data_IF_703612990398
#
_entry.id   IF_703612990398
#
_cell.length_a   1.000
_cell.length_b   1.000
_cell.length_c   1.000
_cell.angle_alpha   90.00
_cell.angle_beta   90.00
_cell.angle_gamma   90.00
#
_symmetry.space_group_name_H-M   'P 1'
#
loop_
_entity.id
_entity.type
_entity.pdbx_description
1 polymer ?
#
# COMPACT_ATOMS: atom_id res chain seq x y z
N UNK A 1 27.13 52.19 -60.53
CA UNK A 1 25.82 51.11 -60.79
C UNK A 1 26.38 50.04 -60.17
N UNK A 2 25.16 48.83 -59.37
CA UNK A 2 25.04 47.92 -58.49
C UNK A 2 26.53 47.01 -59.12
N UNK A 3 26.61 46.09 -57.75
CA UNK A 3 25.66 45.07 -57.16
C UNK A 3 26.48 44.63 -56.36
N UNK A 4 25.49 44.62 -54.80
CA UNK A 4 26.04 43.70 -53.62
C UNK A 4 25.76 42.41 -53.66
N UNK A 5 26.42 41.86 -53.20
CA UNK A 5 26.07 40.26 -52.79
C UNK A 5 27.11 40.16 -51.79
N UNK A 6 26.68 39.76 -50.26
CA UNK A 6 25.63 39.48 -49.49
C UNK A 6 26.48 37.52 -48.92
N UNK A 7 26.60 37.64 -48.05
CA UNK A 7 26.12 36.64 -46.91
C UNK A 7 27.77 35.55 -46.42
N UNK A 8 28.09 36.38 -45.94
CA UNK A 8 28.45 35.24 -44.67
C UNK A 8 28.30 33.83 -44.52
N UNK A 9 28.79 32.65 -44.54
CA UNK A 9 28.93 31.63 -44.39
C UNK A 9 29.59 31.36 -42.86
N UNK A 10 28.52 31.56 -42.16
CA UNK A 10 28.56 30.61 -40.81
C UNK A 10 28.06 29.29 -41.01
N UNK A 11 29.31 28.53 -40.24
CA UNK A 11 29.82 27.33 -40.31
C UNK A 11 28.34 26.95 -38.99
N UNK A 12 27.08 26.14 -39.77
CA UNK A 12 26.31 25.41 -38.65
C UNK A 12 26.72 24.44 -37.46
N UNK A 13 27.34 24.63 -36.37
CA UNK A 13 28.07 23.94 -35.36
C UNK A 13 26.56 23.17 -34.64
N UNK A 14 26.41 22.17 -35.42
CA UNK A 14 25.52 21.59 -34.83
C UNK A 14 26.02 20.82 -32.86
N UNK A 15 25.06 21.79 -32.01
CA UNK A 15 25.33 21.32 -30.64
C UNK A 15 24.63 20.43 -30.31
N UNK A 16 24.66 18.83 -30.23
CA UNK A 16 23.81 17.92 -29.61
C UNK A 16 24.07 18.24 -28.42
N UNK A 17 22.90 18.92 -27.73
CA UNK A 17 23.04 18.91 -25.93
C UNK A 17 22.26 17.48 -25.42
N UNK A 18 23.54 16.70 -25.13
CA UNK A 18 22.99 15.84 -24.35
C UNK A 18 22.45 16.25 -23.06
N UNK A 19 21.11 15.98 -23.01
CA UNK A 19 20.46 16.01 -21.61
C UNK A 19 20.67 14.74 -20.56
N UNK A 20 20.83 14.59 -19.59
CA UNK A 20 20.96 13.89 -18.69
C UNK A 20 19.41 13.41 -18.83
N UNK A 21 18.83 12.48 -19.12
CA UNK A 21 17.74 11.33 -18.43
C UNK A 21 18.32 10.86 -17.35
N UNK A 22 18.18 11.46 -15.98
CA UNK A 22 18.10 10.80 -15.00
C UNK A 22 16.69 10.29 -14.70
N UNK A 23 16.63 8.94 -15.40
CA UNK A 23 16.15 7.97 -14.94
C UNK A 23 16.15 7.96 -13.58
N UNK A 24 14.38 8.65 -13.04
CA UNK A 24 14.14 8.46 -11.79
C UNK A 24 13.27 7.33 -11.37
N UNK A 25 13.98 6.00 -11.29
CA UNK A 25 13.46 4.46 -10.73
C UNK A 25 12.87 5.55 -9.20
N UNK A 26 11.62 5.60 -9.30
CA UNK A 26 10.75 5.44 -8.54
C UNK A 26 10.48 4.17 -8.45
N UNK A 27 11.52 3.08 -7.42
CA UNK A 27 11.21 2.21 -6.44
C UNK A 27 10.01 2.51 -5.80
N UNK A 28 9.39 2.16 -5.92
CA UNK A 28 8.05 1.70 -4.92
C UNK A 28 8.60 1.04 -3.49
N UNK A 29 10.04 1.94 -3.36
CA UNK A 29 9.98 1.96 -1.50
C UNK A 29 9.43 1.72 -0.72
N UNK A 30 8.43 1.07 -0.45
CA UNK A 30 7.58 1.84 1.09
C UNK A 30 8.67 2.34 1.60
N UNK A 31 7.68 4.05 1.92
CA UNK A 31 7.72 4.61 2.13
C UNK A 31 7.71 4.73 3.78
N UNK A 32 9.04 4.68 4.98
CA UNK A 32 8.44 4.51 6.15
C UNK A 32 8.29 5.84 6.58
N UNK A 33 6.88 6.22 7.04
CA UNK A 33 6.28 7.82 7.29
C UNK A 33 6.65 7.98 8.59
N UNK A 34 7.78 8.28 9.25
CA UNK A 34 8.38 8.47 10.57
C UNK A 34 7.19 8.79 11.62
N UNK A 35 5.67 8.96 11.12
CA UNK A 35 5.35 9.51 12.69
C UNK A 35 3.90 8.81 12.94
N UNK A 36 4.16 7.56 12.23
CA UNK A 36 2.73 6.44 13.11
C UNK A 36 3.47 5.28 12.22
N UNK A 37 4.00 4.03 13.36
CA UNK A 37 4.09 2.95 13.38
C UNK A 37 3.32 1.89 12.32
N UNK A 38 1.91 2.23 12.39
CA UNK A 38 1.32 1.77 11.51
C UNK A 38 0.04 2.79 10.91
N UNK A 39 -0.27 2.22 9.81
CA UNK A 39 -0.88 3.29 8.85
C UNK A 39 -2.34 2.78 8.76
N UNK A 40 -2.72 2.06 9.52
CA UNK A 40 -3.88 1.38 9.85
C UNK A 40 -4.52 0.74 11.01
N UNK A 41 -5.78 1.35 11.09
CA UNK A 41 -6.12 0.67 12.67
C UNK A 41 -7.76 -0.24 12.24
N UNK A 42 -7.66 -1.06 12.57
CA UNK A 42 -8.96 -2.31 12.53
C UNK A 42 -9.77 -2.25 14.16
N UNK A 43 -10.62 -1.72 14.41
CA UNK A 43 -11.18 -2.14 15.78
C UNK A 43 -12.42 -2.99 15.07
N UNK A 44 -12.13 -4.62 15.75
CA UNK A 44 -13.32 -5.86 15.37
C UNK A 44 -14.64 -5.12 15.90
N UNK A 45 -15.03 -5.26 16.90
CA UNK A 45 -16.38 -4.39 17.10
C UNK A 45 -16.38 -3.20 17.36
N UNK A 46 -17.08 -2.29 16.21
CA UNK A 46 -18.15 -2.72 15.22
C UNK A 46 -17.42 -2.88 13.76
N UNK A 47 -16.51 -3.50 13.74
CA UNK A 47 -15.86 -3.59 12.07
C UNK A 47 -15.19 -2.12 11.47
N UNK A 48 -15.00 -1.49 12.54
CA UNK A 48 -14.63 -0.20 11.75
C UNK A 48 -13.07 -0.37 11.41
N UNK A 49 -12.24 0.80 10.35
CA UNK A 49 -11.11 0.64 9.86
C UNK A 49 -11.07 2.20 9.90
N UNK A 50 -9.82 2.52 10.22
CA UNK A 50 -8.98 3.43 10.14
C UNK A 50 -8.11 3.64 9.49
N UNK A 51 -8.26 4.61 8.44
CA UNK A 51 -6.60 4.46 7.14
C UNK A 51 -5.96 5.99 7.68
N UNK A 52 -4.46 5.74 7.85
CA UNK A 52 -3.85 6.94 7.70
C UNK A 52 -3.08 7.04 6.10
N UNK A 53 -3.53 7.92 5.39
CA UNK A 53 -2.84 7.86 3.90
C UNK A 53 -0.93 7.80 4.19
N UNK A 54 -1.16 7.03 3.42
CA UNK A 54 0.75 7.29 2.71
C UNK A 54 1.28 8.57 1.85
N UNK A 55 0.70 9.34 1.69
CA UNK A 55 0.76 10.43 1.59
C UNK A 55 -0.09 11.73 2.43
N UNK A 56 0.47 13.13 1.97
CA UNK A 56 -0.26 14.08 2.85
C UNK A 56 -1.71 13.77 2.27
N UNK A 57 -2.65 13.85 3.28
CA UNK A 57 -3.87 13.64 2.97
C UNK A 57 -4.78 13.09 4.61
N UNK A 58 -6.22 13.18 4.29
CA UNK A 58 -7.10 13.18 5.25
C UNK A 58 -7.33 11.70 5.58
N UNK A 59 -7.62 11.16 7.43
CA UNK A 59 -7.76 9.82 7.50
C UNK A 59 -9.27 9.66 7.11
N UNK A 60 -8.79 8.37 6.80
CA UNK A 60 -10.31 7.56 6.49
C UNK A 60 -10.88 6.42 7.51
N UNK A 61 -12.58 6.84 7.72
CA UNK A 61 -13.03 6.23 8.34
C UNK A 61 -13.65 5.00 7.34
N UNK A 62 -13.60 3.70 7.56
CA UNK A 62 -14.52 2.85 6.80
C UNK A 62 -15.32 2.11 7.99
N UNK A 63 -16.53 1.67 7.84
CA UNK A 63 -17.10 0.87 8.39
C UNK A 63 -17.87 -0.69 7.66
N UNK A 64 -16.96 -1.70 7.90
CA UNK A 64 -16.91 -2.96 7.01
C UNK A 64 -18.44 -3.99 7.60
N UNK A 65 -19.04 -4.29 6.90
CA UNK A 65 -20.26 -5.15 7.27
C UNK A 65 -19.96 -6.31 6.26
N UNK A 66 -19.15 -7.23 6.87
CA UNK A 66 -19.23 -8.08 5.95
C UNK A 66 -18.91 -9.17 7.11
N UNK A 67 -18.98 -10.99 6.40
CA UNK A 67 -19.42 -11.84 7.29
C UNK A 67 -18.35 -12.45 8.53
N UNK A 68 -18.41 -12.28 9.65
CA UNK A 68 -17.53 -12.36 11.04
C UNK A 68 -17.63 -13.76 11.12
N UNK A 69 -15.95 -14.13 10.62
CA UNK A 69 -15.73 -15.62 10.68
C UNK A 69 -14.61 -15.59 11.54
N UNK A 70 -13.83 -15.05 11.82
CA UNK A 70 -12.33 -14.94 12.08
C UNK A 70 -12.19 -13.68 13.83
N UNK A 71 -12.19 -14.11 14.62
CA UNK A 71 -11.65 -13.67 16.16
C UNK A 71 -9.89 -13.63 15.92
N UNK A 72 -9.72 -11.90 15.67
CA UNK A 72 -8.62 -11.59 15.46
C UNK A 72 -7.59 -11.51 16.95
N UNK A 73 -6.80 -12.32 17.42
CA UNK A 73 -5.94 -11.34 18.49
C UNK A 73 -5.90 -9.80 18.27
N UNK A 74 -6.05 -9.17 19.42
CA UNK A 74 -5.77 -7.93 19.55
C UNK A 74 -4.40 -7.37 19.26
N UNK A 75 -3.79 -6.61 18.65
CA UNK A 75 -2.05 -5.99 18.44
C UNK A 75 -1.79 -5.80 16.78
N UNK A 76 -0.70 -5.91 16.68
CA UNK A 76 0.14 -5.63 15.84
C UNK A 76 0.13 -6.52 14.78
N UNK A 77 -0.39 -6.89 13.62
CA UNK A 77 -0.34 -7.85 12.29
C UNK A 77 0.38 -6.86 10.67
N UNK A 78 1.05 -7.88 10.56
CA UNK A 78 1.64 -7.34 9.03
C UNK A 78 1.03 -7.80 7.69
N UNK A 79 0.81 -7.26 6.52
CA UNK A 79 -0.10 -7.06 5.71
C UNK A 79 0.45 -7.78 4.64
N UNK A 80 0.86 -8.86 4.54
CA UNK A 80 1.40 -9.96 3.37
C UNK A 80 0.91 -10.61 2.55
N UNK A 81 1.45 -11.23 1.53
CA UNK A 81 1.01 -11.88 0.35
C UNK A 81 1.69 -13.51 0.96
N UNK A 82 1.30 -14.45 0.43
CA UNK A 82 1.07 -15.91 0.67
C UNK A 82 1.73 -16.21 -0.66
N UNK A 83 2.65 -17.25 -0.44
CA UNK A 83 3.24 -17.85 -1.97
C UNK A 83 1.92 -18.46 -2.99
N UNK A 84 1.09 -17.98 -3.05
CA UNK A 84 -0.42 -18.55 -4.14
C UNK A 84 -0.49 -16.79 -4.50
N UNK A 85 -0.31 -15.98 -3.86
CA UNK A 85 -0.63 -14.54 -3.81
C UNK A 85 -1.53 -14.00 -3.09
N UNK A 86 -2.43 -14.80 -2.36
CA UNK A 86 -3.66 -14.41 -1.73
C UNK A 86 -3.07 -13.65 -0.26
N UNK A 87 -3.28 -12.36 0.04
CA UNK A 87 -3.53 -11.25 0.95
C UNK A 87 -3.72 -12.04 2.20
N UNK A 88 -2.64 -11.39 3.52
CA UNK A 88 -3.29 -12.34 4.60
C UNK A 88 -2.45 -11.20 5.78
N UNK A 89 -3.31 -11.16 7.04
CA UNK A 89 -2.83 -10.41 8.27
C UNK A 89 -1.73 -11.82 8.66
N UNK A 90 -0.43 -11.42 9.18
CA UNK A 90 0.68 -12.37 9.58
C UNK A 90 0.84 -11.71 10.65
N UNK A 91 1.09 -12.27 12.02
CA UNK A 91 1.18 -12.14 13.60
C UNK A 91 3.13 -11.82 13.10
N UNK A 92 3.24 -11.08 13.68
CA UNK A 92 4.73 -11.29 13.86
C UNK A 92 5.43 -12.39 15.15
N UNK A 93 6.50 -12.61 14.95
CA UNK A 93 6.88 -13.96 15.53
C UNK A 93 7.12 -13.28 16.91
N UNK A 94 7.02 -12.28 17.51
CA UNK A 94 6.89 -11.91 19.18
C UNK A 94 5.63 -11.58 19.63
N UNK A 95 4.59 -11.68 18.79
CA UNK A 95 3.37 -11.88 19.02
C UNK A 95 2.88 -13.05 19.85
N UNK A 96 2.37 -12.97 20.98
CA UNK A 96 1.94 -13.94 22.05
C UNK A 96 0.32 -14.03 22.02
N UNK A 97 0.19 -14.95 20.55
CA UNK A 97 -1.41 -15.19 20.49
C UNK A 97 -2.12 -16.28 21.66
N UNK A 98 -3.24 -15.95 21.96
CA UNK A 98 -4.13 -16.97 22.88
C UNK A 98 -3.89 -18.38 21.98
N UNK A 99 -3.98 -19.24 22.95
CA UNK A 99 -4.62 -20.65 22.33
C UNK A 99 -5.73 -20.81 21.20
N UNK A 100 -5.34 -21.36 20.33
CA UNK A 100 -6.17 -21.84 18.82
C UNK A 100 -6.22 -20.25 18.28
N UNK A 101 -5.62 -18.87 17.95
CA UNK A 101 -5.71 -18.14 17.20
C UNK A 101 -4.54 -18.52 16.17
N UNK A 102 -5.21 -18.28 15.08
CA UNK A 102 -4.00 -18.82 14.07
C UNK A 102 -3.09 -17.36 14.10
N UNK A 103 -1.78 -17.86 13.49
CA UNK A 103 -0.78 -16.75 13.26
C UNK A 103 -0.71 -16.39 11.81
N UNK A 104 -2.02 -16.90 11.35
CA UNK A 104 -2.42 -16.22 9.68
C UNK A 104 -3.85 -16.02 9.61
N UNK A 105 -3.62 -14.89 8.94
CA UNK A 105 -5.32 -14.73 8.73
C UNK A 105 -5.26 -14.55 7.33
N UNK A 106 -6.48 -15.41 6.00
CA UNK A 106 -6.27 -14.85 5.23
C UNK A 106 -7.39 -13.37 4.87
N UNK A 107 -6.97 -12.63 4.28
CA UNK A 107 -8.25 -11.24 3.46
C UNK A 107 -9.08 -12.12 2.32
N UNK A 108 -10.37 -12.11 2.79
CA UNK A 108 -11.06 -12.89 1.76
C UNK A 108 -12.15 -11.48 1.60
N UNK A 109 -12.37 -11.63 -0.07
CA UNK A 109 -13.73 -10.46 -0.73
C UNK A 109 -14.88 -10.79 0.48
N UNK A 110 -15.44 -10.05 0.68
CA UNK A 110 -16.85 -10.42 1.11
C UNK A 110 -17.85 -11.00 0.97
N UNK A 111 -17.78 -11.17 -0.65
CA UNK A 111 -18.18 -12.45 -1.71
C UNK A 111 -18.02 -13.52 -1.65
N UNK A 112 -16.84 -14.01 -1.21
CA UNK A 112 -16.19 -15.54 -0.74
C UNK A 112 -17.23 -16.13 -0.34
N UNK A 113 -17.07 -17.45 -1.29
CA UNK A 113 -17.03 -18.75 0.33
C UNK A 113 -16.79 -19.36 0.64
N UNK A 114 -15.15 -18.85 0.78
CA UNK A 114 -14.37 -19.34 1.73
C UNK A 114 -14.27 -19.02 3.21
N UNK A 115 -13.88 -19.56 4.04
CA UNK A 115 -14.02 -19.55 5.61
C UNK A 115 -12.89 -19.26 6.11
N UNK A 116 -12.65 -18.50 7.42
CA UNK A 116 -11.94 -18.88 8.11
C UNK A 116 -11.00 -17.65 7.76
N UNK A 117 -10.99 -16.48 7.53
CA UNK A 117 -10.91 -15.43 7.31
C UNK A 117 -11.20 -14.39 8.04
N UNK A 118 -10.77 -12.97 7.33
CA UNK A 118 -11.32 -11.75 7.45
C UNK A 118 -11.95 -11.30 5.85
N UNK A 119 -13.08 -10.77 5.71
CA UNK A 119 -13.87 -10.87 5.12
C UNK A 119 -14.29 -9.28 4.79
N UNK A 120 -13.72 -8.70 4.12
CA UNK A 120 -13.17 -7.36 3.44
C UNK A 120 -13.86 -6.78 2.18
N UNK A 121 -14.29 -5.58 1.84
CA UNK A 121 -14.48 -5.04 0.49
C UNK A 121 -13.25 -5.25 -0.42
N UNK A 122 -13.11 -6.03 -1.30
CA UNK A 122 -12.48 -6.57 -1.78
C UNK A 122 -10.98 -4.77 -2.54
N UNK A 123 -11.57 -3.58 -2.94
CA UNK A 123 -11.14 -2.26 -2.89
C UNK A 123 -10.14 -1.86 -1.42
N UNK A 124 -10.82 -2.13 -0.04
CA UNK A 124 -9.92 -1.94 0.92
C UNK A 124 -8.86 -3.01 0.85
N UNK A 125 -8.96 -4.49 0.26
CA UNK A 125 -8.22 -5.74 0.75
C UNK A 125 -6.90 -4.93 -0.39
N UNK A 126 -7.38 -4.18 -1.44
CA UNK A 126 -6.38 -3.87 -2.29
C UNK A 126 -5.52 -2.44 -1.83
N UNK A 127 -6.28 -1.29 -1.38
CA UNK A 127 -5.37 -0.54 -0.38
C UNK A 127 -4.73 -1.06 0.91
N UNK A 128 -4.94 -1.92 1.51
CA UNK A 128 -3.81 -2.61 2.59
C UNK A 128 -2.67 -3.42 2.32
N UNK A 129 -2.84 -3.67 0.99
CA UNK A 129 -1.65 -4.50 0.14
C UNK A 129 -0.87 -3.66 -0.23
N UNK A 130 -0.84 -2.60 -0.97
CA UNK A 130 -0.59 -1.70 -1.41
C UNK A 130 -0.09 -0.21 -0.74
N UNK A 131 -0.56 0.16 0.36
CA UNK A 131 -0.54 1.30 1.06
C UNK A 131 0.15 1.27 2.54
N UNK A 132 -0.34 -0.24 2.80
CA UNK A 132 -0.55 -0.63 4.62
C UNK A 132 0.05 -1.82 4.73
N UNK A 133 1.43 -1.65 4.88
CA UNK A 133 2.26 -3.51 5.68
C UNK A 133 1.47 -3.43 6.98
N UNK A 134 0.95 -2.66 7.82
CA UNK A 134 1.32 -3.17 9.10
C UNK A 134 -0.11 -2.57 9.26
N UNK A 135 -1.09 -3.16 10.21
CA UNK A 135 -2.33 -3.30 10.79
C UNK A 135 -2.19 -3.27 12.16
N UNK A 136 -3.04 -2.30 13.38
CA UNK A 136 -2.91 -2.57 14.57
C UNK A 136 -4.58 -3.11 14.49
N UNK A 137 -4.96 -4.46 15.38
CA UNK A 137 -6.15 -4.50 15.57
C UNK A 137 -6.72 -4.43 16.70
N UNK A 138 -7.50 -3.29 17.48
CA UNK A 138 -8.16 -3.35 18.58
C UNK A 138 -9.28 -4.39 18.51
N UNK A 139 -10.21 -4.63 20.09
CA UNK A 139 -10.66 -5.96 20.17
C UNK A 139 -11.98 -4.92 20.52
#
# INVERSE_FOLDING_TARGET
MSVISAVCRLGFVALIAALPVVAQEAGDAPALISETQYTAVFTQTPGSWLLHPAAAGALMRLNVHCRDDAAIAPGLWLVTTDAVGQVELVAPALTLLPPRHPQRIPLLACDSAESGGLHLPAALIRTLVREHGVVRVDG
#
